data_IF_115473033396
#
_entry.id   IF_115473033396
#
_cell.length_a   1.000
_cell.length_b   1.000
_cell.length_c   1.000
_cell.angle_alpha   90.00
_cell.angle_beta   90.00
_cell.angle_gamma   90.00
#
_symmetry.space_group_name_H-M   'P 1'
#
loop_
_entity.id
_entity.type
_entity.pdbx_description
1 polymer ?
#
# COMPACT_ATOMS: atom_id res chain seq x y z
N UNK A 1 -5.21 -14.12 9.44
CA UNK A 1 -4.27 -14.87 8.56
C UNK A 1 -2.45 -15.27 8.86
N UNK A 2 -2.21 -15.76 8.77
CA UNK A 2 -1.10 -16.08 9.69
C UNK A 2 -0.12 -15.80 8.42
N UNK A 3 1.23 -15.45 8.73
CA UNK A 3 1.92 -14.87 7.64
C UNK A 3 2.21 -15.95 6.76
N UNK A 4 2.42 -17.61 7.38
CA UNK A 4 2.78 -18.53 6.01
C UNK A 4 1.83 -18.67 5.98
N UNK A 5 0.54 -18.96 5.92
CA UNK A 5 -0.41 -18.88 5.44
C UNK A 5 -0.78 -17.99 4.01
N UNK A 6 -0.64 -16.60 4.75
CA UNK A 6 -0.76 -15.33 3.66
C UNK A 6 0.69 -15.16 2.52
N UNK A 7 1.93 -16.14 2.56
CA UNK A 7 2.97 -16.10 1.82
C UNK A 7 2.40 -17.32 0.48
N UNK A 8 1.88 -18.43 1.07
CA UNK A 8 1.04 -19.45 0.25
C UNK A 8 0.25 -19.03 -0.49
N UNK A 9 -0.77 -18.31 -0.07
CA UNK A 9 -2.05 -17.49 -0.73
C UNK A 9 -1.69 -16.82 -2.14
N UNK A 10 -1.05 -15.65 -1.20
CA UNK A 10 0.23 -15.30 -2.01
C UNK A 10 0.69 -15.74 -3.49
N UNK A 11 1.70 -16.62 -3.58
CA UNK A 11 2.22 -17.59 -4.12
C UNK A 11 1.25 -18.13 -5.46
N UNK A 12 0.13 -18.51 -4.58
CA UNK A 12 -1.09 -19.08 -5.51
C UNK A 12 -1.68 -18.12 -6.23
N UNK A 13 -1.82 -17.12 -5.90
CA UNK A 13 -3.05 -15.93 -6.84
C UNK A 13 -1.42 -15.38 -7.62
N UNK A 14 -0.44 -15.44 -8.05
CA UNK A 14 0.14 -15.05 -9.50
C UNK A 14 0.35 -16.22 -9.96
N UNK A 15 0.24 -17.37 -9.85
CA UNK A 15 0.83 -18.44 -10.43
C UNK A 15 -0.01 -19.62 -9.97
N UNK A 16 -0.64 -20.53 -10.69
CA UNK A 16 -1.42 -20.85 -12.05
C UNK A 16 -3.21 -20.11 -12.18
N UNK A 17 -3.48 -19.46 -11.41
CA UNK A 17 -4.99 -18.98 -11.13
C UNK A 17 -5.48 -18.25 -12.30
N UNK A 18 -6.58 -18.09 -12.99
CA UNK A 18 -7.01 -18.02 -14.60
C UNK A 18 -8.30 -16.74 -13.61
N UNK A 19 -7.95 -15.39 -13.41
CA UNK A 19 -9.27 -14.63 -13.28
C UNK A 19 -10.59 -14.15 -14.49
N UNK A 20 -10.31 -14.33 -15.64
CA UNK A 20 -11.01 -13.93 -16.61
C UNK A 20 -12.31 -14.66 -16.41
N UNK A 21 -13.12 -15.59 -15.93
CA UNK A 21 -14.19 -15.51 -15.97
C UNK A 21 -14.61 -14.82 -14.22
N UNK A 22 -13.79 -14.81 -13.60
CA UNK A 22 -14.61 -13.82 -12.35
C UNK A 22 -14.52 -12.18 -12.94
N UNK A 23 -13.69 -11.81 -13.62
CA UNK A 23 -13.36 -10.76 -14.24
C UNK A 23 -14.60 -10.04 -15.28
N UNK A 24 -14.98 -11.38 -16.10
CA UNK A 24 -15.63 -10.93 -17.22
C UNK A 24 -16.75 -10.18 -16.91
N UNK A 25 -17.22 -9.31 -18.35
CA UNK A 25 -18.09 -8.00 -18.49
C UNK A 25 -19.37 -9.17 -18.57
N UNK A 26 -20.47 -8.54 -17.44
CA UNK A 26 -22.04 -9.09 -17.25
C UNK A 26 -21.52 -10.57 -16.99
N UNK A 27 -20.35 -10.85 -16.00
CA UNK A 27 -20.51 -12.10 -15.84
C UNK A 27 -21.84 -12.27 -14.44
N UNK A 28 -22.60 -13.34 -14.25
CA UNK A 28 -23.98 -13.31 -13.48
C UNK A 28 -23.37 -13.38 -12.42
N UNK A 29 -24.12 -13.18 -11.12
CA UNK A 29 -24.12 -13.68 -9.64
C UNK A 29 -23.71 -15.34 -9.60
N UNK A 30 -24.15 -16.00 -10.43
CA UNK A 30 -24.16 -17.46 -10.28
C UNK A 30 -22.66 -17.82 -10.52
N UNK A 31 -22.38 -17.15 -11.98
CA UNK A 31 -21.06 -17.12 -12.69
C UNK A 31 -19.83 -16.67 -11.52
N UNK A 32 -19.80 -15.31 -10.75
CA UNK A 32 -18.86 -15.06 -9.88
C UNK A 32 -19.38 -15.72 -8.30
N UNK A 33 -20.16 -16.56 -8.16
CA UNK A 33 -20.08 -17.20 -6.95
C UNK A 33 -19.51 -18.49 -6.73
N UNK A 34 -19.55 -19.45 -8.14
CA UNK A 34 -18.69 -20.57 -8.46
C UNK A 34 -17.00 -20.50 -8.48
N UNK A 35 -16.38 -18.76 -9.71
CA UNK A 35 -15.51 -18.94 -9.63
C UNK A 35 -14.40 -18.19 -8.38
N UNK A 36 -15.37 -17.78 -7.32
CA UNK A 36 -14.89 -17.26 -6.02
C UNK A 36 -15.00 -18.06 -5.56
N UNK A 37 -15.73 -19.86 -5.47
CA UNK A 37 -15.21 -20.84 -4.78
C UNK A 37 -13.97 -21.67 -5.76
N UNK A 38 -13.80 -21.91 -6.67
CA UNK A 38 -12.94 -22.33 -7.26
C UNK A 38 -11.51 -21.47 -7.08
N UNK A 39 -11.48 -20.13 -6.86
CA UNK A 39 -9.94 -19.42 -6.86
C UNK A 39 -10.16 -19.65 -5.37
N UNK A 40 -10.86 -19.42 -4.60
CA UNK A 40 -10.35 -19.88 -3.10
C UNK A 40 -10.34 -21.49 -2.86
N UNK A 41 -10.25 -22.30 -3.68
CA UNK A 41 -9.47 -23.70 -3.72
C UNK A 41 -8.16 -23.73 -4.25
N UNK A 42 -8.34 -22.72 -5.26
CA UNK A 42 -6.45 -22.82 -5.41
C UNK A 42 -5.95 -21.81 -4.65
N UNK A 43 -6.15 -20.71 -4.43
CA UNK A 43 -5.38 -20.05 -3.13
C UNK A 43 -5.25 -20.46 -1.84
N UNK A 44 -5.79 -21.79 -0.97
CA UNK A 44 -5.73 -22.36 0.14
C UNK A 44 -5.43 -23.87 -0.40
N UNK A 45 -5.17 -24.24 -1.51
CA UNK A 45 -4.09 -25.20 -2.23
C UNK A 45 -3.02 -25.62 -1.15
N UNK A 46 -2.42 -25.97 -0.38
CA UNK A 46 -1.15 -26.21 0.43
C UNK A 46 -0.95 -25.46 0.69
N UNK A 47 -1.84 -24.75 1.84
CA UNK A 47 -1.29 -23.30 2.35
C UNK A 47 -1.46 -24.15 3.59
N UNK A 48 -0.29 -23.58 4.36
CA UNK A 48 -0.06 -23.84 6.23
C UNK A 48 -1.99 -23.45 6.80
N UNK A 49 -3.11 -24.24 7.27
CA UNK A 49 -3.77 -23.85 8.13
C UNK A 49 -4.99 -23.32 7.29
N UNK A 50 -5.00 -24.17 6.44
CA UNK A 50 -6.26 -23.53 5.13
C UNK A 50 -7.52 -23.93 5.62
N UNK A 51 -7.87 -25.03 6.91
CA UNK A 51 -8.54 -25.75 7.11
C UNK A 51 -9.03 -24.60 8.69
N UNK A 52 -8.50 -23.38 8.62
CA UNK A 52 -8.65 -22.57 10.46
C UNK A 52 -10.27 -21.84 9.75
N UNK A 53 -11.15 -21.71 11.21
CA UNK A 53 -12.41 -21.62 10.76
C UNK A 53 -12.42 -20.13 10.34
N UNK A 54 -13.54 -19.62 9.51
CA UNK A 54 -13.42 -18.48 8.57
C UNK A 54 -12.90 -17.95 7.67
N UNK A 55 -11.54 -18.59 8.05
CA UNK A 55 -10.25 -18.36 6.67
C UNK A 55 -11.40 -18.61 5.01
N UNK A 56 -11.78 -19.57 4.88
CA UNK A 56 -12.62 -19.28 3.55
C UNK A 56 -13.36 -18.47 3.73
N UNK A 57 -14.15 -17.75 3.78
CA UNK A 57 -14.96 -16.88 4.17
C UNK A 57 -14.37 -15.83 3.86
N UNK A 58 -13.10 -15.40 4.95
CA UNK A 58 -12.17 -14.23 4.52
C UNK A 58 -11.80 -14.20 2.96
N UNK A 59 -11.11 -15.34 2.50
CA UNK A 59 -11.08 -15.46 0.88
C UNK A 59 -11.90 -15.16 0.17
N UNK A 60 -13.38 -15.42 0.38
CA UNK A 60 -14.32 -15.19 -0.48
C UNK A 60 -14.81 -13.43 -0.40
N UNK A 61 -14.77 -13.20 0.69
CA UNK A 61 -14.68 -11.49 0.92
C UNK A 61 -13.86 -11.03 -0.27
N UNK A 62 -12.61 -11.58 0.13
CA UNK A 62 -11.27 -10.57 -0.17
C UNK A 62 -11.72 -10.65 -2.42
N UNK A 63 -11.66 -11.56 -2.85
CA UNK A 63 -11.81 -12.02 -4.02
C UNK A 63 -12.92 -11.30 -4.47
N UNK A 64 -13.78 -11.00 -3.71
CA UNK A 64 -15.03 -10.32 -3.95
C UNK A 64 -15.01 -8.88 -4.05
N UNK A 65 -14.14 -7.96 -2.74
CA UNK A 65 -13.48 -7.01 -2.97
C UNK A 65 -12.35 -6.84 -3.63
N UNK A 66 -11.90 -7.64 -4.34
CA UNK A 66 -10.42 -7.84 -5.35
C UNK A 66 -11.31 -7.39 -6.82
N UNK A 67 -12.78 -7.79 -7.31
CA UNK A 67 -13.05 -7.75 -7.92
C UNK A 67 -13.73 -6.43 -8.49
N UNK A 68 -14.71 -5.97 -6.83
CA UNK A 68 -15.17 -4.71 -6.86
C UNK A 68 -14.17 -3.30 -7.28
N UNK A 69 -12.85 -3.43 -6.80
CA UNK A 69 -11.58 -3.22 -7.04
C UNK A 69 -12.06 -2.93 -8.55
N UNK A 70 -11.65 -3.76 -8.98
CA UNK A 70 -11.24 -3.80 -10.78
C UNK A 70 -12.66 -3.01 -11.77
N UNK A 71 -13.35 -3.20 -10.84
CA UNK A 71 -14.53 -2.66 -11.30
C UNK A 71 -14.83 -1.21 -11.11
N UNK A 72 -13.86 -0.60 -10.34
CA UNK A 72 -13.90 0.86 -10.30
C UNK A 72 -15.56 0.94 -9.11
N UNK A 73 -16.18 0.24 -8.58
CA UNK A 73 -17.43 0.49 -7.59
C UNK A 73 -17.14 0.63 -5.81
N UNK A 74 -18.29 0.72 -5.69
CA UNK A 74 -18.15 0.97 -4.18
C UNK A 74 -16.94 1.58 -3.17
N UNK A 75 -16.82 1.50 -1.96
CA UNK A 75 -15.19 1.93 -1.52
C UNK A 75 -14.18 1.28 -1.48
N UNK A 76 -14.38 0.23 -2.35
CA UNK A 76 -12.59 -0.62 -2.95
C UNK A 76 -12.51 -0.06 -3.82
N UNK A 77 -12.74 1.20 -4.63
CA UNK A 77 -12.49 1.99 -5.90
C UNK A 77 -10.56 2.18 -5.55
N UNK A 78 -10.11 2.16 -4.48
CA UNK A 78 -8.97 2.63 -3.75
C UNK A 78 -8.55 1.45 -3.10
N UNK A 79 -8.09 0.36 -4.36
CA UNK A 79 -6.86 -0.98 -3.70
C UNK A 79 -5.21 -0.55 -3.46
N UNK A 80 -4.81 0.96 -3.90
CA UNK A 80 -3.36 0.79 -3.73
C UNK A 80 -3.47 0.81 -2.14
N UNK A 81 -4.19 1.37 -1.43
CA UNK A 81 -3.86 1.36 0.53
C UNK A 81 -3.40 -0.31 0.65
N UNK A 82 -4.12 -1.09 0.27
CA UNK A 82 -4.35 -2.54 -0.10
C UNK A 82 -2.83 -3.53 -0.43
N UNK A 83 -2.75 -2.75 -1.31
CA UNK A 83 -1.39 -2.91 -2.40
C UNK A 83 -0.37 -2.52 -1.52
N UNK A 84 -0.29 -1.27 -1.13
CA UNK A 84 0.84 -0.84 -0.08
C UNK A 84 0.64 -1.32 1.32
N UNK A 85 -0.46 -2.05 1.51
CA UNK A 85 -0.08 -2.93 3.22
C UNK A 85 0.28 -3.97 2.70
N UNK A 86 0.25 -4.94 1.57
CA UNK A 86 0.63 -6.49 1.16
C UNK A 86 1.88 -6.09 0.74
N UNK A 87 2.87 -4.87 0.56
CA UNK A 87 3.83 -4.81 -0.01
C UNK A 87 4.72 -4.15 1.17
N UNK A 88 4.32 -4.03 2.13
CA UNK A 88 5.39 -3.58 3.51
C UNK A 88 4.96 -4.54 4.45
N UNK A 89 3.68 -5.44 4.35
CA UNK A 89 3.49 -6.90 4.82
C UNK A 89 4.63 -7.77 4.44
N UNK A 90 4.69 -8.10 3.29
CA UNK A 90 5.53 -9.06 2.40
C UNK A 90 6.89 -8.50 2.95
N UNK A 91 7.29 -7.33 2.97
CA UNK A 91 8.75 -7.22 3.82
C UNK A 91 8.87 -7.79 4.58
N UNK A 92 7.48 -7.20 5.82
CA UNK A 92 8.33 -7.46 7.35
C UNK A 92 7.74 -9.06 7.24
N UNK A 93 7.49 -9.65 6.68
CA UNK A 93 7.54 -11.45 6.55
C UNK A 93 8.57 -11.84 6.19
N UNK A 94 9.27 -11.72 4.75
CA UNK A 94 10.40 -11.39 4.50
C UNK A 94 11.64 -11.06 5.37
N UNK A 95 11.86 -10.51 6.40
CA UNK A 95 12.74 -10.03 7.42
C UNK A 95 12.31 -10.26 8.68
N UNK A 96 11.72 -11.38 8.86
CA UNK A 96 11.11 -11.76 10.14
C UNK A 96 10.39 -10.83 11.00
N UNK A 97 10.06 -9.90 10.91
CA UNK A 97 9.38 -9.13 11.82
C UNK A 97 8.16 -9.22 12.17
N UNK A 98 7.73 -10.09 11.21
CA UNK A 98 6.48 -10.63 10.98
C UNK A 98 6.00 -11.98 10.95
N UNK A 99 5.82 -12.93 12.01
CA UNK A 99 6.50 -14.54 12.06
C UNK A 99 5.19 -15.20 12.67
N UNK A 100 5.17 -16.56 12.11
CA UNK A 100 4.62 -17.76 13.35
C UNK A 100 5.46 -18.32 14.29
N UNK A 101 5.56 -17.82 15.34
CA UNK A 101 6.01 -18.82 16.16
C UNK A 101 5.34 -19.73 17.04
N UNK A 102 6.06 -20.90 16.88
CA UNK A 102 5.61 -22.05 17.87
C UNK A 102 6.56 -22.18 19.13
N UNK A 103 5.60 -23.04 20.05
CA UNK A 103 4.54 -24.25 19.80
C UNK A 103 3.27 -22.79 19.81
N UNK A 104 2.43 -23.83 19.49
CA UNK A 104 0.85 -22.74 19.12
C UNK A 104 0.54 -22.21 17.62
N UNK A 105 2.02 -22.06 16.77
CA UNK A 105 2.00 -21.34 15.47
C UNK A 105 1.22 -19.82 16.21
N UNK A 106 1.39 -19.52 16.89
CA UNK A 106 0.84 -17.84 16.85
C UNK A 106 1.72 -16.91 16.18
N UNK A 107 0.83 -15.73 15.92
CA UNK A 107 1.37 -14.66 15.07
C UNK A 107 1.32 -13.52 15.55
N UNK A 108 3.11 -13.19 15.52
CA UNK A 108 3.14 -11.88 16.23
C UNK A 108 4.32 -11.30 15.46
N UNK A 109 4.08 -9.74 15.58
CA UNK A 109 4.54 -8.65 14.37
C UNK A 109 3.54 -7.68 13.51
N UNK A 110 2.34 -8.25 13.83
CA UNK A 110 1.04 -8.69 13.07
C UNK A 110 0.83 -6.56 12.88
N UNK A 111 0.84 -5.94 12.07
CA UNK A 111 0.67 -4.64 12.08
C UNK A 111 1.25 -3.92 12.45
N UNK A 112 2.60 -4.08 13.11
CA UNK A 112 3.55 -3.49 13.67
C UNK A 112 4.40 -2.69 12.98
N UNK A 113 4.99 -2.63 11.89
CA UNK A 113 5.88 -1.99 11.17
C UNK A 113 4.54 -0.62 10.28
N UNK A 114 3.69 -1.36 9.83
CA UNK A 114 2.66 -0.82 9.18
C UNK A 114 1.08 -0.87 9.64
N UNK A 115 -0.01 -0.17 9.77
CA UNK A 115 -1.27 -0.47 10.02
C UNK A 115 -1.49 -1.41 8.59
N UNK A 116 -2.12 -2.50 8.27
CA UNK A 116 -2.35 -3.40 7.46
C UNK A 116 -3.80 -2.65 7.14
N UNK A 117 -4.47 -1.70 5.84
CA UNK A 117 -5.45 -1.07 5.70
C UNK A 117 -6.00 -0.91 4.66
N UNK A 118 -7.22 -0.91 4.63
CA UNK A 118 -7.83 -0.60 3.23
C UNK A 118 -7.84 0.84 2.78
N UNK A 119 -7.61 2.02 3.19
CA UNK A 119 -7.32 3.29 3.22
C UNK A 119 -5.89 3.76 3.07
N UNK A 120 -5.49 4.50 2.73
CA UNK A 120 -4.24 5.18 2.75
C UNK A 120 -4.52 6.39 4.07
N UNK A 121 -5.62 6.80 4.20
CA UNK A 121 -5.76 7.94 5.67
C UNK A 121 -6.05 6.81 7.03
N UNK A 122 -6.06 5.33 6.78
CA UNK A 122 -6.32 4.84 8.21
C UNK A 122 -4.76 4.84 8.53
N UNK A 123 -3.86 3.91 7.45
CA UNK A 123 -2.53 3.80 8.24
C UNK A 123 -1.25 5.28 8.22
N UNK A 124 -1.99 6.11 7.89
CA UNK A 124 -1.31 7.34 7.98
C UNK A 124 -1.39 7.93 8.89
N UNK A 125 -2.95 8.27 9.41
CA UNK A 125 -3.47 8.27 11.10
C UNK A 125 -2.23 7.96 11.70
N UNK A 126 -2.09 6.17 12.04
CA UNK A 126 -1.66 5.44 12.79
C UNK A 126 -0.48 5.60 12.67
N UNK A 127 0.45 5.72 11.67
CA UNK A 127 1.87 6.41 11.55
C UNK A 127 1.63 7.83 12.12
N UNK A 128 1.10 8.42 11.94
CA UNK A 128 0.97 10.02 13.12
C UNK A 128 1.06 9.70 14.44
N UNK A 129 0.11 8.78 14.98
CA UNK A 129 0.09 8.46 16.44
C UNK A 129 1.00 7.85 16.79
N UNK A 130 1.82 6.64 16.70
CA UNK A 130 3.31 6.26 16.49
C UNK A 130 4.30 7.03 16.76
N UNK A 131 4.22 8.13 15.97
CA UNK A 131 5.17 9.16 15.52
C UNK A 131 4.65 9.95 17.28
N UNK A 132 3.98 10.37 17.13
CA UNK A 132 3.42 10.85 18.52
C UNK A 132 3.91 10.50 19.98
N UNK A 133 4.08 8.86 19.69
CA UNK A 133 4.01 8.08 20.97
C UNK A 133 5.46 7.66 20.89
N UNK A 134 6.25 8.10 20.18
CA UNK A 134 7.58 8.00 20.17
C UNK A 134 7.84 6.51 19.81
N UNK A 135 6.87 5.63 19.17
CA UNK A 135 7.17 4.70 19.39
C UNK A 135 8.14 3.71 17.68
N UNK A 136 9.16 3.43 18.12
CA UNK A 136 10.12 3.02 17.33
C UNK A 136 10.29 1.74 16.59
N UNK A 137 10.47 1.63 15.34
CA UNK A 137 10.81 0.11 14.55
C UNK A 137 8.94 -0.22 14.07
N UNK A 138 8.86 1.16 13.34
CA UNK A 138 7.55 1.70 12.58
C UNK A 138 7.41 2.53 11.87
N UNK A 139 6.39 2.58 10.55
CA UNK A 139 6.50 3.86 9.72
C UNK A 139 6.07 5.17 10.74
N UNK A 140 6.19 6.15 10.79
CA UNK A 140 5.90 7.24 11.60
C UNK A 140 5.63 8.03 9.85
N UNK A 141 4.09 8.73 10.68
CA UNK A 141 4.30 9.76 9.31
C UNK A 141 4.97 11.65 9.51
N UNK A 142 5.61 12.22 8.66
CA UNK A 142 6.18 13.64 8.11
C UNK A 142 5.89 14.30 7.33
N UNK A 143 5.44 15.25 7.78
CA UNK A 143 5.38 16.30 6.26
C UNK A 143 6.37 16.48 5.48
N UNK A 144 6.12 17.03 4.05
CA UNK A 144 6.78 16.46 3.06
C UNK A 144 8.20 17.01 2.90
N UNK A 145 8.23 18.63 3.99
CA UNK A 145 9.56 19.00 3.70
C UNK A 145 10.16 19.07 5.03
N UNK A 146 9.82 17.64 5.85
CA UNK A 146 10.77 17.59 7.52
C UNK A 146 11.43 16.23 7.18
N UNK A 147 11.35 15.17 6.10
CA UNK A 147 12.68 14.32 5.54
C UNK A 147 12.61 14.30 4.34
N UNK A 148 13.96 14.17 3.77
CA UNK A 148 14.27 13.43 2.71
C UNK A 148 13.89 12.36 2.25
N UNK A 149 13.15 12.11 1.09
CA UNK A 149 12.10 10.76 0.73
C UNK A 149 13.35 9.83 0.80
N UNK A 150 13.08 8.59 0.87
CA UNK A 150 14.15 7.20 0.93
C UNK A 150 13.57 5.94 0.31
N UNK A 151 14.07 5.13 -0.29
CA UNK A 151 13.63 3.99 -0.49
C UNK A 151 12.49 3.48 0.16
N UNK A 152 11.69 2.90 0.05
CA UNK A 152 10.72 2.05 1.16
C UNK A 152 9.74 2.94 1.86
N UNK A 153 10.31 4.36 1.34
CA UNK A 153 9.26 5.35 2.16
C UNK A 153 7.85 5.49 1.48
N UNK A 154 6.69 5.70 2.10
CA UNK A 154 5.45 6.13 1.12
C UNK A 154 5.09 7.38 0.66
N UNK A 155 4.95 8.27 0.02
CA UNK A 155 4.71 9.44 -0.27
C UNK A 155 2.97 9.29 -0.31
N UNK A 156 1.95 10.01 0.63
CA UNK A 156 0.85 10.20 0.64
C UNK A 156 -0.58 11.49 0.11
N UNK A 157 -1.20 11.69 -0.64
CA UNK A 157 -1.52 12.66 -1.17
C UNK A 157 -3.34 12.25 -0.97
N UNK A 158 -3.58 13.78 -0.79
CA UNK A 158 -5.35 14.31 -1.00
C UNK A 158 -5.66 14.18 -2.47
N UNK A 159 -6.82 13.02 -2.91
CA UNK A 159 -7.09 12.37 -3.69
C UNK A 159 -8.87 13.00 -3.84
N UNK A 160 -9.38 13.83 -3.28
CA UNK A 160 -10.93 14.46 -3.15
C UNK A 160 -10.53 14.87 -4.64
N UNK A 161 -11.81 14.80 -5.61
CA UNK A 161 -11.97 15.49 -6.18
C UNK A 161 -12.62 16.80 -6.74
N UNK A 162 -12.53 17.87 -7.20
CA UNK A 162 -13.39 19.46 -7.23
C UNK A 162 -12.91 19.97 -5.53
N UNK A 163 -11.52 19.97 -5.01
CA UNK A 163 -11.15 20.72 -3.92
C UNK A 163 -10.18 22.09 -4.37
N UNK A 164 -10.60 23.21 -3.97
CA UNK A 164 -9.84 24.46 -3.82
C UNK A 164 -8.11 24.25 -3.18
N UNK A 165 -7.04 24.73 -3.68
CA UNK A 165 -6.01 24.73 -3.17
C UNK A 165 -6.11 24.87 -1.57
N UNK A 166 -6.82 25.92 -0.82
CA UNK A 166 -7.17 25.97 0.87
C UNK A 166 -7.71 24.62 1.85
N UNK A 167 -8.44 24.18 0.92
CA UNK A 167 -8.74 22.67 1.33
C UNK A 167 -8.07 21.56 1.14
N UNK A 168 -6.49 21.70 0.40
CA UNK A 168 -5.97 20.42 0.91
C UNK A 168 -5.71 19.99 1.88
N UNK A 169 -5.70 19.00 2.36
CA UNK A 169 -5.26 18.35 3.55
C UNK A 169 -4.42 18.64 4.36
N UNK A 170 -3.81 18.77 5.42
CA UNK A 170 -2.58 18.61 6.19
C UNK A 170 -2.69 17.43 6.85
N UNK A 171 -1.64 17.02 6.88
CA UNK A 171 -0.72 15.85 7.62
C UNK A 171 -1.52 16.15 9.21
N UNK A 172 -1.87 17.14 9.88
CA UNK A 172 -2.63 17.37 11.41
C UNK A 172 -4.10 16.96 10.89
N UNK A 173 -4.45 17.65 9.88
CA UNK A 173 -6.19 17.65 9.34
C UNK A 173 -6.76 16.39 8.98
N UNK A 174 -5.95 15.51 8.61
CA UNK A 174 -6.18 14.18 8.05
C UNK A 174 -7.23 13.53 9.04
N UNK A 175 -8.42 12.53 8.11
CA UNK A 175 -9.09 11.82 8.85
C UNK A 175 -9.43 10.79 8.32
N UNK A 176 -9.83 10.17 9.10
CA UNK A 176 -9.99 8.33 8.49
C UNK A 176 -11.00 8.17 7.22
N UNK A 177 -11.55 8.80 6.81
CA UNK A 177 -12.64 8.88 5.43
C UNK A 177 -12.24 9.71 4.58
N UNK A 178 -10.87 10.26 4.54
CA UNK A 178 -10.03 10.98 3.42
C UNK A 178 -10.29 10.60 2.15
N UNK A 179 -10.83 10.52 0.99
CA UNK A 179 -9.99 9.88 -0.34
C UNK A 179 -8.50 10.71 -0.33
N UNK A 180 -7.62 9.63 0.00
CA UNK A 180 -6.34 9.89 -0.39
C UNK A 180 -5.61 8.67 -1.03
N UNK A 181 -4.44 8.38 -1.43
CA UNK A 181 -3.45 8.07 -2.41
C UNK A 181 -2.33 8.08 -2.05
N UNK A 182 -1.19 6.52 -1.96
CA UNK A 182 -0.01 6.65 -1.41
C UNK A 182 0.88 5.94 -2.72
N UNK A 183 1.91 5.90 -2.69
CA UNK A 183 2.55 5.72 -3.31
C UNK A 183 3.85 5.02 -2.69
N UNK A 184 4.99 3.95 -3.09
CA UNK A 184 5.92 3.55 -2.57
C UNK A 184 7.04 3.70 -3.17
N UNK A 185 8.06 4.72 -2.52
CA UNK A 185 9.59 5.51 -3.49
C UNK A 185 10.32 3.97 -3.46
N UNK A 186 10.62 3.63 -4.67
CA UNK A 186 11.58 2.93 -5.06
C UNK A 186 12.90 3.52 -5.76
N UNK A 187 13.38 4.46 -5.88
CA UNK A 187 14.82 4.97 -6.38
C UNK A 187 14.45 6.54 -5.68
N UNK A 188 15.45 7.19 -5.63
CA UNK A 188 15.86 8.70 -5.57
C UNK A 188 16.88 8.43 -6.65
N UNK A 189 16.37 9.88 -7.35
CA UNK A 189 17.21 10.40 -8.08
C UNK A 189 17.76 11.67 -8.31
N UNK A 190 18.75 12.73 -8.98
CA UNK A 190 19.45 14.03 -9.00
C UNK A 190 17.67 14.32 -9.10
N UNK A 191 16.63 15.38 -8.15
CA UNK A 191 15.99 16.15 -8.31
C UNK A 191 14.85 15.40 -8.24
N UNK A 192 14.75 14.15 -8.19
CA UNK A 192 13.23 13.92 -8.40
C UNK A 192 13.44 12.12 -7.48
N UNK A 193 12.11 11.64 -7.21
CA UNK A 193 12.32 10.23 -6.50
C UNK A 193 11.20 9.62 -7.38
N UNK A 194 11.49 8.18 -7.79
CA UNK A 194 10.29 6.78 -8.60
C UNK A 194 9.79 6.21 -7.36
N UNK A 195 8.45 6.04 -7.58
CA UNK A 195 7.49 5.24 -6.77
C UNK A 195 7.04 4.52 -7.60
N UNK A 196 6.39 3.67 -7.15
CA UNK A 196 5.16 2.59 -7.18
C UNK A 196 3.72 2.65 -6.40
N UNK A 197 2.74 2.95 -7.35
CA UNK A 197 1.28 3.03 -7.22
C UNK A 197 0.55 1.83 -7.24
N UNK A 198 -0.46 1.45 -6.51
CA UNK A 198 -1.22 0.61 -7.08
C UNK A 198 -2.84 0.92 -7.62
N UNK A 199 -3.45 0.98 -8.67
CA UNK A 199 -4.64 1.40 -8.90
C UNK A 199 -4.75 2.68 -9.36
N UNK A 200 -3.72 2.81 -9.98
CA UNK A 200 -3.36 4.09 -10.97
C UNK A 200 -3.90 3.69 -12.10
N UNK A 201 -5.29 4.05 -12.13
CA UNK A 201 -5.93 3.77 -13.85
C UNK A 201 -6.22 2.49 -14.30
N UNK A 202 -6.12 1.45 -13.15
CA UNK A 202 -6.80 -0.08 -13.04
C UNK A 202 -5.73 -0.54 -13.49
N UNK A 203 -3.88 -0.29 -12.60
CA UNK A 203 -3.17 -0.76 -13.13
C UNK A 203 -2.36 -0.58 -12.23
N UNK A 204 -0.88 -0.88 -12.15
CA UNK A 204 0.62 -0.86 -11.28
C UNK A 204 1.36 0.53 -12.11
N UNK A 205 1.56 1.46 -11.68
CA UNK A 205 2.21 2.50 -12.46
C UNK A 205 3.21 2.99 -11.86
N UNK A 206 4.28 3.24 -12.16
CA UNK A 206 5.20 4.29 -11.82
C UNK A 206 5.11 5.79 -11.93
N UNK A 207 5.53 6.58 -11.01
CA UNK A 207 5.04 8.01 -10.84
C UNK A 207 6.87 8.97 -10.70
N UNK A 208 6.73 9.79 -11.16
CA UNK A 208 8.03 10.97 -10.64
C UNK A 208 7.27 11.80 -9.51
N UNK A 209 7.73 12.29 -8.79
CA UNK A 209 7.95 13.31 -7.94
C UNK A 209 9.21 14.14 -8.04
N UNK A 210 8.80 15.67 -7.76
CA UNK A 210 10.07 16.80 -8.09
C UNK A 210 10.63 16.49 -6.45
N UNK A 211 12.01 16.69 -6.34
CA UNK A 211 12.79 17.38 -5.24
C UNK A 211 13.30 18.70 -5.70
N UNK A 212 13.63 18.99 -4.14
CA UNK A 212 13.82 20.68 -4.43
C UNK A 212 15.11 20.39 -4.45
N UNK A 213 16.17 21.41 -4.59
CA UNK A 213 18.00 21.43 -4.22
C UNK A 213 18.38 20.77 -2.97
N UNK A 214 17.17 21.04 -1.32
CA UNK A 214 18.04 20.20 -0.63
C UNK A 214 17.44 18.72 -0.06
N UNK A 215 17.07 18.59 -1.45
CA UNK A 215 16.02 16.70 -1.30
C UNK A 215 14.90 16.56 -0.58
N UNK A 216 14.17 17.54 -0.46
CA UNK A 216 12.75 17.60 0.20
C UNK A 216 11.74 17.74 -1.29
N UNK A 217 10.60 16.75 -0.82
CA UNK A 217 9.32 16.48 -1.50
C UNK A 217 8.96 18.48 -2.40
N UNK A 218 8.56 18.66 -3.53
CA UNK A 218 8.15 19.83 -3.84
C UNK A 218 6.70 20.10 -3.03
N UNK A 219 6.14 21.06 -2.99
CA UNK A 219 4.86 21.08 -2.52
C UNK A 219 4.26 22.33 -3.33
N UNK A 220 4.87 22.75 -4.18
CA UNK A 220 4.22 24.14 -5.12
C UNK A 220 3.25 23.96 -6.07
N UNK A 221 1.62 24.50 -6.00
CA UNK A 221 0.32 24.04 -6.34
C UNK A 221 0.65 24.12 -8.12
N UNK A 222 1.13 24.51 -8.59
CA UNK A 222 1.37 24.25 -10.36
C UNK A 222 2.64 23.84 -10.50
N UNK A 223 3.74 22.70 -9.85
CA UNK A 223 4.50 21.62 -10.04
C UNK A 223 3.33 20.54 -9.62
N UNK A 224 3.76 19.69 -10.87
CA UNK A 224 3.17 18.28 -10.74
C UNK A 224 3.93 16.93 -10.70
N UNK A 225 3.57 15.99 -10.25
CA UNK A 225 4.39 14.61 -10.69
C UNK A 225 3.67 13.87 -11.79
N UNK A 226 4.67 13.38 -12.33
CA UNK A 226 4.56 12.28 -13.57
C UNK A 226 3.96 11.26 -13.42
N UNK A 227 3.57 10.59 -14.22
CA UNK A 227 3.41 9.12 -14.42
C UNK A 227 3.23 8.33 -15.64
N UNK A 228 3.80 7.18 -15.60
CA UNK A 228 3.63 5.75 -16.21
C UNK A 228 2.67 6.00 -17.57
N UNK A 229 2.41 6.32 -18.62
CA UNK A 229 1.73 5.46 -19.97
C UNK A 229 1.79 4.49 -20.41
N UNK A 230 0.53 4.13 -20.97
CA UNK A 230 0.75 2.97 -21.60
C UNK A 230 1.61 1.82 -22.05
N UNK A 231 2.75 2.72 -22.46
CA UNK A 231 3.96 2.56 -23.60
C UNK A 231 5.11 2.18 -22.42
N UNK A 232 4.31 2.38 -20.70
CA UNK A 232 5.58 2.24 -20.10
C UNK A 232 6.23 3.71 -20.00
N UNK A 233 6.64 4.26 -20.25
CA UNK A 233 7.15 6.23 -20.66
C UNK A 233 6.80 6.66 -19.12
N UNK A 234 7.39 7.29 -18.18
CA UNK A 234 7.36 8.11 -17.00
C UNK A 234 7.98 9.19 -18.00
N UNK A 235 7.13 10.92 -17.84
CA UNK A 235 7.93 11.57 -18.31
C UNK A 235 9.07 12.43 -17.29
N UNK A 236 9.72 13.41 -17.95
CA UNK A 236 10.82 13.87 -16.72
C UNK A 236 10.08 15.00 -15.97
N UNK A 237 10.38 15.23 -14.62
CA UNK A 237 10.06 16.53 -13.64
C UNK A 237 11.15 17.54 -14.10
N UNK A 238 11.10 18.90 -13.57
CA UNK A 238 9.57 19.26 -13.98
C UNK A 238 8.71 19.72 -14.40
N UNK A 239 7.15 18.97 -14.55
CA UNK A 239 6.40 19.22 -15.31
C UNK A 239 4.94 20.89 -14.55
N UNK A 240 4.30 21.20 -15.24
CA UNK A 240 3.94 22.53 -14.69
C UNK A 240 2.30 22.08 -15.05
N UNK A 241 1.19 23.20 -14.20
CA UNK A 241 0.02 23.34 -14.75
C UNK A 241 -0.26 24.56 -14.45
N UNK A 242 -1.30 25.22 -15.75
CA UNK A 242 -1.96 26.83 -15.33
C UNK A 242 -2.80 26.65 -14.39
N UNK A 243 -3.45 25.28 -14.41
CA UNK A 243 -4.61 25.29 -12.89
C UNK A 243 -4.09 25.28 -11.60
N UNK A 244 -4.36 25.93 -10.62
CA UNK A 244 -3.91 26.38 -8.88
C UNK A 244 -4.11 25.08 -8.50
N UNK A 245 -4.99 23.82 -9.14
CA UNK A 245 -4.53 22.68 -8.16
C UNK A 245 -4.99 21.45 -8.80
N UNK A 246 -4.46 21.36 -10.15
CA UNK A 246 -4.48 20.39 -10.94
C UNK A 246 -4.35 18.58 -10.07
N UNK A 247 -4.99 17.84 -10.67
CA UNK A 247 -5.39 16.32 -9.86
C UNK A 247 -3.94 15.67 -9.69
N UNK A 248 -3.00 15.92 -10.52
CA UNK A 248 -0.74 15.73 -10.03
C UNK A 248 -0.46 16.91 -9.95
N UNK A 249 -0.98 17.57 -9.04
CA UNK A 249 -0.04 18.93 -8.64
C UNK A 249 0.59 18.26 -6.88
N UNK A 250 1.71 18.67 -6.82
CA UNK A 250 2.53 18.31 -5.98
C UNK A 250 1.95 18.96 -4.48
N UNK A 251 1.36 19.80 -4.24
CA UNK A 251 0.83 20.65 -3.90
C UNK A 251 -0.31 19.37 -2.88
N UNK A 252 -0.95 18.64 -3.27
CA UNK A 252 -1.75 17.76 -2.38
C UNK A 252 -0.63 16.75 -1.57
N UNK A 253 0.06 16.66 -1.74
CA UNK A 253 1.18 15.56 -0.93
C UNK A 253 0.72 15.94 0.50
N UNK A 254 0.52 15.27 1.36
CA UNK A 254 0.24 15.52 2.95
C UNK A 254 0.98 15.04 3.97
N UNK A 255 1.92 13.75 3.55
CA UNK A 255 2.33 13.32 4.08
C UNK A 255 3.06 12.45 3.37
N UNK A 256 5.14 12.19 4.41
CA UNK A 256 5.89 10.96 3.75
C UNK A 256 5.68 10.16 4.99
N UNK A 257 5.47 9.39 4.62
CA UNK A 257 5.58 8.19 5.63
C UNK A 257 7.16 7.24 5.86
N UNK A 258 7.88 7.43 6.44
CA UNK A 258 9.00 6.91 6.82
C UNK A 258 9.57 5.92 7.94
N UNK A 259 10.16 4.78 7.69
CA UNK A 259 10.35 3.95 8.63
C UNK A 259 11.12 4.57 9.76
N UNK A 260 11.06 4.48 11.09
CA UNK A 260 11.79 4.75 12.18
C UNK A 260 12.49 4.23 12.95
N UNK A 261 13.86 3.67 13.33
CA UNK A 261 14.53 2.34 12.91
C UNK A 261 14.89 2.75 14.43
N UNK A 262 14.06 1.79 15.30
CA UNK A 262 15.00 0.69 15.95
C UNK A 262 13.96 -0.83 16.56
N UNK A 263 14.28 -1.67 15.51
CA UNK A 263 13.69 -2.56 15.46
C UNK A 263 14.05 -3.30 16.27
N UNK A 264 12.80 -3.63 17.19
CA UNK A 264 12.55 -4.74 18.25
C UNK A 264 12.72 -6.14 17.33
N UNK A 265 14.16 -6.75 17.19
CA UNK A 265 14.32 -7.96 16.54
C UNK A 265 13.17 -8.98 17.68
N UNK A 266 12.26 -9.72 16.88
CA UNK A 266 11.61 -10.75 18.03
C UNK A 266 12.40 -11.77 18.16
N UNK A 267 12.22 -12.36 19.31
CA UNK A 267 12.75 -13.29 19.95
C UNK A 267 12.52 -14.80 19.15
N UNK A 268 13.11 -15.30 18.56
CA UNK A 268 12.46 -16.88 17.52
C UNK A 268 12.63 -16.52 16.07
N UNK A 269 13.07 -15.20 15.68
CA UNK A 269 12.44 -15.37 13.92
C UNK A 269 14.26 -15.65 13.61
N UNK A 270 14.14 -16.00 12.12
CA UNK A 270 15.44 -16.10 11.98
C UNK A 270 16.00 -14.78 11.52
N UNK A 271 16.78 -15.04 11.87
CA UNK A 271 17.87 -13.54 11.23
C UNK A 271 19.03 -13.81 10.59
N UNK A 272 19.70 -13.32 9.30
CA UNK A 272 20.91 -14.06 9.42
C UNK A 272 20.79 -15.69 8.91
N UNK A 273 21.77 -16.08 9.21
CA UNK A 273 21.91 -17.47 9.04
C UNK A 273 21.70 -18.03 10.84
N UNK A 274 20.77 -17.66 11.56
CA UNK A 274 20.36 -17.74 13.11
C UNK A 274 19.04 -17.75 13.00
N UNK A 275 18.59 -17.55 14.61
CA UNK A 275 17.57 -17.54 15.36
C UNK A 275 18.00 -16.23 16.14
N UNK A 276 17.09 -14.89 16.23
CA UNK A 276 17.20 -14.09 17.52
C UNK A 276 16.71 -14.71 18.50
N UNK A 277 17.28 -14.35 19.66
CA UNK A 277 16.78 -14.74 21.21
C UNK A 277 15.98 -14.42 21.82
#
# INVERSE_FOLDING_TARGET
ILPDTLLSMQANALDPINYGALLAVGATAATIAAEVATIRGLLLAGAPGATAAGLAALVDTAIRQARQGHDSIGPFRAWSAVFVSACVRGAAVAEGLEAVVAPGRRHVGRDELLLAAVTHAAYTIEARARRAAGRRGTYHAFGPVERTPQPGDIIVQDRRDDIAPAQVTTLAGLRAGLISHGDIVVEVQPGSVVTIGGNVSDSVRKRRYPLDARGFLVTDPPQLFTQENDAGAVATVPAQSCQPLADRSVARILALLSLVESCVAVPGSPYGQGVLA
#
